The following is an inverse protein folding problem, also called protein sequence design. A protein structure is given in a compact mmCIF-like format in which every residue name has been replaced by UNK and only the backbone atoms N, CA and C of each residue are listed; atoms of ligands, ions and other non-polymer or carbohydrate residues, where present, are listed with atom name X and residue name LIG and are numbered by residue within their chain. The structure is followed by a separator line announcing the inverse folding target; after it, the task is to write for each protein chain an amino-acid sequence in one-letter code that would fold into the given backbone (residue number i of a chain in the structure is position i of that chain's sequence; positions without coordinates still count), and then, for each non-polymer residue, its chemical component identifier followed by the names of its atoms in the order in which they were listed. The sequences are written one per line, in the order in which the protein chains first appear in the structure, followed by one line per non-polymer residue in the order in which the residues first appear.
data_IF_654640161473
#
_entry.id   IF_654640161473
#
_cell.length_a   1.000
_cell.length_b   1.000
_cell.length_c   1.000
_cell.angle_alpha   90.00
_cell.angle_beta   90.00
_cell.angle_gamma   90.00
#
_symmetry.space_group_name_H-M   'P 1'
#
loop_
_entity.id
_entity.type
_entity.pdbx_description
1 polymer ?
#
# COMPACT_ATOMS: atom_id res chain seq x y z
N UNK A 1 -2.13 26.22 -47.59
CA UNK A 1 -1.68 25.87 -49.09
C UNK A 1 -1.79 24.33 -48.89
N UNK A 2 -2.42 23.83 -49.53
CA UNK A 2 -2.57 22.70 -50.73
C UNK A 2 -2.91 21.38 -49.27
N UNK A 3 -4.05 21.05 -49.90
CA UNK A 3 -4.79 20.26 -50.79
C UNK A 3 -4.44 18.78 -50.79
N UNK A 4 -5.71 18.02 -50.63
CA UNK A 4 -5.90 16.80 -51.52
C UNK A 4 -5.55 15.71 -50.95
N UNK A 5 -6.08 14.26 -51.08
CA UNK A 5 -7.20 13.58 -51.95
C UNK A 5 -7.39 12.45 -50.80
N UNK A 6 -8.80 11.93 -50.18
CA UNK A 6 -10.05 11.61 -51.40
C UNK A 6 -10.00 9.90 -52.26
N UNK A 7 -10.99 9.06 -52.08
CA UNK A 7 -10.79 7.95 -52.62
C UNK A 7 -10.30 6.46 -53.16
N UNK A 8 -10.85 5.26 -52.80
CA UNK A 8 -12.13 4.93 -52.82
C UNK A 8 -12.53 3.62 -53.02
N UNK A 9 -13.47 2.99 -53.27
CA UNK A 9 -14.51 1.65 -54.09
C UNK A 9 -14.01 0.41 -53.31
N UNK A 10 -14.40 -0.63 -52.90
CA UNK A 10 -16.21 -0.89 -53.25
C UNK A 10 -15.62 -1.94 -54.50
N UNK A 11 -16.51 -3.42 -53.85
CA UNK A 11 -16.57 -4.48 -55.41
C UNK A 11 -15.85 -5.97 -55.20
N UNK A 12 -15.92 -7.18 -55.39
CA UNK A 12 -17.27 -7.39 -55.12
C UNK A 12 -17.31 -9.45 -54.59
N UNK A 13 -18.56 -9.77 -54.54
CA UNK A 13 -18.84 -11.14 -54.33
C UNK A 13 -17.95 -12.41 -55.33
N UNK A 14 -18.19 -13.31 -54.37
CA UNK A 14 -17.77 -14.60 -55.35
C UNK A 14 -18.48 -15.48 -54.48
N UNK A 15 -20.29 -15.78 -55.16
CA UNK A 15 -20.83 -17.34 -54.78
C UNK A 15 -20.46 -18.23 -55.69
N UNK A 16 -19.81 -19.54 -54.99
CA UNK A 16 -20.37 -20.87 -55.71
C UNK A 16 -20.49 -21.59 -54.34
N UNK A 17 -21.27 -22.77 -53.70
CA UNK A 17 -21.68 -23.42 -53.33
C UNK A 17 -20.67 -25.10 -53.49
N UNK A 18 -20.37 -25.64 -52.64
CA UNK A 18 -20.67 -26.99 -52.66
C UNK A 18 -20.42 -27.71 -51.32
N UNK A 19 -21.53 -28.56 -51.40
CA UNK A 19 -21.96 -29.04 -50.01
C UNK A 19 -20.97 -30.04 -49.98
N UNK A 20 -20.83 -30.29 -48.14
CA UNK A 20 -20.59 -31.41 -47.17
C UNK A 20 -20.77 -31.12 -45.97
N UNK A 21 -22.00 -32.02 -46.07
CA UNK A 21 -22.16 -31.98 -44.10
C UNK A 21 -21.22 -33.20 -43.86
N UNK A 22 -20.25 -32.86 -42.34
CA UNK A 22 -21.00 -33.53 -41.30
C UNK A 22 -21.25 -32.69 -40.42
N UNK A 23 -21.88 -33.85 -39.57
CA UNK A 23 -22.27 -33.03 -37.93
C UNK A 23 -22.81 -31.86 -37.53
N UNK A 24 -23.97 -31.76 -36.59
CA UNK A 24 -24.43 -30.48 -35.67
C UNK A 24 -23.34 -31.04 -34.41
N UNK A 25 -22.04 -29.97 -34.76
CA UNK A 25 -21.58 -29.94 -33.56
C UNK A 25 -22.26 -28.86 -32.69
N UNK A 26 -23.44 -28.96 -31.95
CA UNK A 26 -23.56 -28.15 -30.90
C UNK A 26 -23.28 -27.19 -30.05
N UNK A 27 -22.48 -26.40 -30.69
CA UNK A 27 -21.81 -25.33 -30.17
C UNK A 27 -22.00 -24.39 -29.48
N UNK A 28 -22.67 -25.17 -28.00
CA UNK A 28 -22.66 -24.17 -27.30
C UNK A 28 -22.14 -22.88 -27.04
N UNK A 29 -21.79 -21.61 -27.07
CA UNK A 29 -21.03 -20.67 -26.84
C UNK A 29 -20.86 -21.20 -25.62
N UNK A 30 -19.37 -21.42 -25.12
CA UNK A 30 -18.69 -21.57 -23.72
C UNK A 30 -18.58 -19.97 -22.76
N UNK A 31 -20.06 -20.16 -22.02
CA UNK A 31 -20.22 -19.00 -21.51
C UNK A 31 -19.02 -18.53 -20.64
N UNK A 32 -18.94 -18.18 -20.91
CA UNK A 32 -17.95 -17.55 -20.62
C UNK A 32 -17.76 -17.06 -18.67
N UNK A 33 -17.57 -17.74 -17.95
CA UNK A 33 -17.83 -17.90 -16.48
C UNK A 33 -17.04 -16.58 -16.18
N UNK A 34 -17.67 -15.17 -16.10
CA UNK A 34 -17.08 -14.18 -15.38
C UNK A 34 -16.61 -14.28 -13.99
N UNK A 35 -15.78 -14.64 -13.41
CA UNK A 35 -15.30 -15.45 -12.42
C UNK A 35 -15.60 -14.02 -11.55
N UNK A 36 -16.97 -14.74 -9.95
CA UNK A 36 -17.86 -13.46 -9.17
C UNK A 36 -16.72 -13.72 -8.50
N UNK A 37 -15.85 -12.37 -8.51
CA UNK A 37 -14.37 -12.38 -7.32
C UNK A 37 -15.25 -12.16 -5.79
N UNK A 38 -15.05 -12.83 -5.08
CA UNK A 38 -14.97 -12.85 -3.54
C UNK A 38 -15.01 -11.55 -3.14
N UNK A 39 -15.41 -10.73 -1.71
CA UNK A 39 -15.39 -9.53 -1.01
C UNK A 39 -14.10 -9.56 -0.29
N UNK A 40 -13.28 -10.97 -0.31
CA UNK A 40 -12.28 -10.64 0.44
C UNK A 40 -10.94 -10.56 -1.07
N UNK A 41 -10.92 -11.00 -1.99
CA UNK A 41 -9.81 -10.78 -3.05
C UNK A 41 -10.46 -9.04 -3.42
N UNK A 42 -11.47 -8.53 -3.58
CA UNK A 42 -11.81 -7.23 -3.72
C UNK A 42 -11.01 -6.27 -3.04
N UNK A 43 -11.00 -6.70 -1.43
CA UNK A 43 -10.34 -5.65 -0.85
C UNK A 43 -9.29 -6.12 -0.65
N UNK A 44 -8.53 -6.83 -0.73
CA UNK A 44 -7.17 -7.29 -0.93
C UNK A 44 -6.49 -6.41 -2.80
N UNK A 45 -7.21 -6.72 -3.15
CA UNK A 45 -6.62 -6.04 -4.68
C UNK A 45 -6.94 -4.59 -4.53
N UNK A 46 -8.01 -3.84 -3.66
CA UNK A 46 -7.84 -2.62 -3.29
C UNK A 46 -7.02 -2.09 -2.46
N UNK A 47 -6.21 -2.93 -1.22
CA UNK A 47 -5.44 -2.25 -1.27
C UNK A 47 -4.10 -2.68 -1.96
N UNK A 48 -4.02 -3.44 -2.29
CA UNK A 48 -2.75 -3.52 -3.71
C UNK A 48 -3.45 -2.16 -4.48
N UNK A 49 -4.04 -1.79 -4.82
CA UNK A 49 -4.29 -0.96 -6.32
C UNK A 49 -3.66 0.63 -5.23
N UNK A 50 -3.94 0.91 -3.71
CA UNK A 50 -3.30 2.05 -3.14
C UNK A 50 -1.96 1.79 -3.24
N UNK A 51 -1.48 0.43 -2.59
CA UNK A 51 -0.07 1.18 -2.07
C UNK A 51 0.49 1.31 -3.73
N UNK A 52 0.23 0.33 -5.02
CA UNK A 52 0.61 0.95 -6.32
C UNK A 52 0.33 2.13 -6.79
N UNK A 53 -0.51 2.98 -6.81
CA UNK A 53 -0.77 4.66 -6.46
C UNK A 53 0.36 5.93 -5.34
N UNK A 54 0.79 4.19 -4.36
CA UNK A 54 1.84 5.56 -3.57
C UNK A 54 0.83 5.91 -2.46
N UNK A 55 0.06 5.27 -2.50
CA UNK A 55 -1.09 5.25 -0.67
C UNK A 55 -0.44 4.22 0.22
N UNK A 56 -0.03 3.64 0.78
CA UNK A 56 0.88 2.92 1.64
C UNK A 56 -0.10 2.48 2.71
N UNK A 57 -0.12 3.93 3.18
CA UNK A 57 -0.85 4.37 4.83
C UNK A 57 -2.39 3.58 4.50
N UNK A 58 -3.22 3.74 3.27
CA UNK A 58 -4.59 3.75 2.82
C UNK A 58 -4.45 2.51 2.49
N UNK A 59 -3.65 2.24 2.33
CA UNK A 59 -3.59 0.23 1.71
C UNK A 59 -3.39 -0.30 3.47
N UNK A 60 -2.61 -0.08 4.24
CA UNK A 60 -2.48 -0.23 5.52
C UNK A 60 -3.83 -0.36 6.51
N UNK A 61 -4.51 0.65 6.00
CA UNK A 61 -5.90 1.28 6.71
C UNK A 61 -6.36 0.10 6.19
N UNK A 62 -6.54 -0.30 4.99
CA UNK A 62 -7.39 -1.04 4.38
C UNK A 62 -7.55 -2.37 4.97
N UNK A 63 -6.60 -3.00 4.79
CA UNK A 63 -5.68 -4.71 5.45
C UNK A 63 -6.62 -4.51 7.15
N UNK A 64 -6.55 -3.42 7.35
CA UNK A 64 -6.83 -3.55 9.11
C UNK A 64 -8.29 -3.19 8.97
N UNK A 65 -8.77 -2.44 8.51
CA UNK A 65 -10.39 -3.09 8.02
C UNK A 65 -10.39 -4.22 8.26
N UNK A 66 -10.05 -5.09 6.97
CA UNK A 66 -10.23 -6.26 6.59
C UNK A 66 -10.40 -6.85 7.89
N UNK A 67 -9.19 -7.59 8.69
CA UNK A 67 -9.16 -7.79 9.58
C UNK A 67 -10.46 -7.38 10.68
N UNK A 68 -11.03 -6.58 10.79
CA UNK A 68 -12.42 -6.74 11.45
C UNK A 68 -13.42 -7.44 11.37
N UNK A 69 -13.28 -7.86 10.39
CA UNK A 69 -14.28 -8.63 9.47
C UNK A 69 -14.47 -10.07 10.10
N UNK A 70 -15.53 -10.09 11.02
CA UNK A 70 -15.68 -11.76 11.47
C UNK A 70 -15.47 -12.98 10.71
N UNK A 71 -15.92 -12.79 9.35
CA UNK A 71 -16.39 -13.79 8.10
C UNK A 71 -14.83 -14.22 7.86
N UNK A 72 -13.84 -13.42 7.83
CA UNK A 72 -12.21 -13.92 7.76
C UNK A 72 -12.81 -15.47 8.18
N UNK A 73 -12.01 -16.45 6.99
CA UNK A 73 -11.33 -17.30 7.78
C UNK A 73 -10.12 -17.57 8.02
N UNK A 74 -9.55 -18.41 8.63
CA UNK A 74 -8.32 -17.88 9.63
C UNK A 74 -7.12 -18.03 8.60
N UNK A 75 -7.44 -19.00 7.20
CA UNK A 75 -6.30 -18.58 6.22
C UNK A 75 -6.30 -17.12 5.51
N UNK A 76 -7.29 -16.91 5.95
CA UNK A 76 -7.33 -15.02 5.07
C UNK A 76 -6.78 -14.23 6.25
N UNK A 77 -7.41 -14.16 7.61
CA UNK A 77 -7.16 -13.67 8.62
C UNK A 77 -5.02 -13.29 8.65
N UNK A 78 -4.64 -14.88 8.44
CA UNK A 78 -3.32 -14.72 8.20
C UNK A 78 -2.64 -14.29 7.11
N UNK A 79 -3.29 -14.19 6.04
CA UNK A 79 -2.76 -13.56 4.69
C UNK A 79 -2.59 -12.02 4.91
N UNK A 80 -4.12 -11.88 5.23
CA UNK A 80 -4.21 -9.98 5.34
C UNK A 80 -3.05 -9.76 6.87
N UNK A 81 -2.20 -10.66 7.84
CA UNK A 81 -1.65 -9.63 8.74
C UNK A 81 -0.15 -10.17 7.81
N UNK A 82 -0.20 -11.14 7.18
CA UNK A 82 1.27 -11.29 6.57
C UNK A 82 1.28 -9.91 5.30
N UNK A 83 0.29 -9.88 4.85
CA UNK A 83 0.63 -8.57 3.85
C UNK A 83 0.43 -7.43 4.20
N UNK A 84 -0.35 -6.85 5.59
CA UNK A 84 -0.13 -5.28 5.83
C UNK A 84 1.07 -5.63 6.89
N UNK A 85 2.11 -6.33 7.16
CA UNK A 85 3.16 -6.62 8.02
C UNK A 85 4.25 -5.99 7.06
N UNK A 86 4.24 -6.87 6.18
CA UNK A 86 4.87 -6.41 4.49
C UNK A 86 4.89 -4.92 4.72
N UNK A 87 4.15 -4.52 4.30
CA UNK A 87 3.59 -2.88 3.89
C UNK A 87 4.40 -2.14 5.13
N UNK A 88 4.01 -2.48 6.60
CA UNK A 88 4.21 -1.93 7.49
C UNK A 88 6.01 -1.40 7.72
N UNK A 89 6.51 -2.64 7.35
CA UNK A 89 8.16 -3.17 7.01
C UNK A 89 8.53 -2.43 5.77
N UNK A 90 8.07 -2.01 5.28
CA UNK A 90 8.28 -1.58 3.91
C UNK A 90 9.17 -0.05 4.19
N UNK A 91 9.43 0.64 3.42
CA UNK A 91 10.10 2.00 3.02
C UNK A 91 9.25 2.81 3.21
N UNK A 92 8.08 3.04 3.08
CA UNK A 92 7.02 3.97 2.76
C UNK A 92 5.61 3.68 4.08
N UNK A 93 5.70 2.02 4.97
CA UNK A 93 4.86 1.76 5.87
C UNK A 93 5.79 2.40 7.20
N UNK A 94 6.82 2.83 7.00
CA UNK A 94 7.30 3.66 8.54
C UNK A 94 6.57 2.77 10.07
N UNK A 95 6.49 1.36 10.15
CA UNK A 95 5.80 0.94 11.18
C UNK A 95 6.87 -0.30 11.49
N UNK A 96 8.21 -0.54 11.96
CA UNK A 96 8.80 -1.86 11.80
C UNK A 96 7.89 -2.45 12.79
N UNK A 97 7.61 -2.22 14.18
CA UNK A 97 6.92 -2.54 15.49
C UNK A 97 5.75 -3.16 15.31
N UNK A 98 4.45 -2.72 14.52
CA UNK A 98 3.47 -2.94 14.05
C UNK A 98 3.56 -4.13 13.16
N UNK A 99 4.45 -3.93 11.90
CA UNK A 99 5.08 -5.34 11.45
C UNK A 99 5.23 -6.47 12.08
N UNK A 100 6.03 -6.21 13.46
CA UNK A 100 6.46 -7.43 14.59
C UNK A 100 5.32 -8.06 14.88
N UNK A 101 4.65 -6.90 15.37
CA UNK A 101 3.04 -7.66 15.71
C UNK A 101 2.03 -8.34 14.98
N UNK A 102 2.21 -7.90 13.85
CA UNK A 102 1.61 -8.83 12.86
C UNK A 102 2.51 -10.16 12.62
N UNK A 103 3.28 -10.48 12.48
CA UNK A 103 4.16 -11.13 11.84
C UNK A 103 4.35 -12.42 13.90
N UNK A 104 4.62 -11.51 14.56
CA UNK A 104 4.14 -12.68 16.08
C UNK A 104 2.41 -13.21 15.62
N UNK A 105 1.78 -12.31 15.54
CA UNK A 105 0.38 -13.40 15.76
C UNK A 105 0.06 -13.73 14.65
N UNK A 106 0.50 -14.23 13.40
CA UNK A 106 1.09 -15.39 12.33
C UNK A 106 1.91 -15.97 13.12
N UNK A 107 2.47 -16.33 13.70
CA UNK A 107 3.02 -17.51 14.37
C UNK A 107 2.50 -18.18 15.73
N UNK A 108 2.02 -17.18 16.42
CA UNK A 108 1.49 -17.35 17.90
C UNK A 108 0.00 -18.26 18.05
N UNK A 109 -0.56 -17.45 16.52
CA UNK A 109 -2.00 -17.89 16.23
C UNK A 109 -2.66 -18.40 15.54
N UNK A 110 -2.06 -18.36 13.97
CA UNK A 110 -1.91 -19.06 12.56
C UNK A 110 -0.71 -20.53 12.13
N UNK A 111 -0.49 -20.75 13.41
CA UNK A 111 0.47 -21.87 13.34
C UNK A 111 0.20 -23.08 11.96
N UNK A 112 -1.31 -23.08 12.04
CA UNK A 112 -2.01 -24.09 11.20
C UNK A 112 -1.97 -23.94 9.65
N UNK A 113 -1.84 -22.44 9.40
CA UNK A 113 -1.72 -21.97 7.95
C UNK A 113 -0.79 -22.19 7.04
N UNK A 114 -0.98 -21.97 6.38
CA UNK A 114 0.07 -22.16 4.79
C UNK A 114 1.48 -20.62 4.75
N UNK A 115 0.71 -19.56 5.32
CA UNK A 115 1.69 -18.14 5.98
C UNK A 115 2.53 -18.53 7.05
N UNK A 116 2.15 -19.12 7.92
CA UNK A 116 3.18 -19.70 9.12
C UNK A 116 4.56 -19.47 8.40
N UNK A 117 4.75 -20.11 7.58
CA UNK A 117 6.31 -20.57 6.85
C UNK A 117 6.65 -19.33 6.29
N UNK A 118 5.78 -18.46 6.12
CA UNK A 118 6.34 -17.09 5.16
C UNK A 118 6.16 -16.20 6.13
N UNK A 119 5.61 -16.08 7.50
CA UNK A 119 5.94 -14.96 8.44
C UNK A 119 7.17 -15.10 9.59
N UNK A 120 7.55 -16.41 9.44
CA UNK A 120 8.87 -16.79 10.42
C UNK A 120 10.05 -15.40 10.35
N UNK A 121 10.78 -15.84 8.82
CA UNK A 121 11.64 -15.58 8.49
C UNK A 121 11.53 -13.47 7.93
N UNK A 122 10.17 -13.47 7.73
CA UNK A 122 9.43 -11.76 8.01
C UNK A 122 9.95 -11.41 9.80
N UNK A 123 9.19 -11.79 10.44
CA UNK A 123 9.71 -11.67 11.47
C UNK A 123 10.75 -11.81 12.39
N UNK A 124 12.32 -12.43 11.61
CA UNK A 124 13.42 -12.43 12.35
C UNK A 124 14.03 -11.31 11.47
N UNK A 125 13.71 -10.57 10.00
CA UNK A 125 13.60 -9.08 8.97
C UNK A 125 13.64 -7.75 10.64
N UNK A 126 12.13 -8.33 10.68
CA UNK A 126 11.62 -7.06 11.26
C UNK A 126 12.30 -6.76 13.06
N UNK A 127 12.62 -7.76 13.67
CA UNK A 127 13.11 -7.61 14.92
C UNK A 127 14.86 -6.92 14.85
N UNK A 128 15.09 -8.06 13.64
CA UNK A 128 16.73 -7.20 13.60
C UNK A 128 17.15 -5.69 13.13
N UNK A 129 16.10 -5.66 12.52
CA UNK A 129 15.81 -4.04 11.79
C UNK A 129 15.76 -2.95 12.97
N UNK A 130 14.46 -3.79 13.60
CA UNK A 130 13.73 -2.29 15.27
C UNK A 130 15.39 -2.36 16.07
N UNK A 131 16.42 -3.93 16.36
CA UNK A 131 17.42 -3.84 16.95
C UNK A 131 18.49 -2.87 16.90
N UNK A 132 18.61 -3.35 15.34
CA UNK A 132 19.55 -2.16 14.82
C UNK A 132 18.84 -0.62 14.68
N UNK A 133 18.12 -0.75 14.78
CA UNK A 133 17.67 1.30 14.99
C UNK A 133 17.53 1.40 16.09
N UNK A 134 17.08 0.62 17.55
CA UNK A 134 16.91 0.84 18.58
C UNK A 134 18.52 0.93 19.01
N UNK A 135 19.77 0.12 18.56
CA UNK A 135 20.92 0.43 18.72
C UNK A 135 21.90 2.05 18.43
N UNK A 136 21.39 1.91 17.16
CA UNK A 136 21.74 3.57 16.77
C UNK A 136 21.05 4.68 17.39
N UNK A 137 19.64 4.72 17.87
CA UNK A 137 18.63 5.50 18.36
C UNK A 137 19.73 5.82 19.77
N UNK A 138 20.38 4.93 20.49
CA UNK A 138 20.86 5.14 21.60
C UNK A 138 22.28 5.49 21.81
N UNK A 139 22.70 5.89 20.35
CA UNK A 139 24.70 5.93 19.99
C UNK A 139 24.35 8.08 20.36
N UNK A 140 25.66 8.49 20.97
CA UNK A 140 25.59 9.62 21.47
C UNK A 140 25.89 10.52 19.98
N UNK A 141 26.68 9.76 18.95
CA UNK A 141 26.78 10.63 17.89
C UNK A 141 25.60 11.06 16.64
N UNK A 142 24.21 9.99 17.18
CA UNK A 142 22.97 9.99 16.34
C UNK A 142 23.14 11.51 16.40
N UNK A 143 22.49 11.83 14.92
CA UNK A 143 22.19 13.39 14.84
C UNK A 143 20.60 13.40 15.02
N UNK A 144 19.84 14.52 15.44
CA UNK A 144 18.91 15.51 15.42
C UNK A 144 17.65 14.55 14.20
N UNK A 145 18.35 14.48 12.92
CA UNK A 145 17.69 14.44 12.13
C UNK A 145 17.57 12.41 11.55
N UNK A 146 18.91 11.76 12.14
CA UNK A 146 18.70 10.59 12.45
C UNK A 146 17.53 10.04 13.36
N UNK A 147 17.97 10.66 14.48
CA UNK A 147 16.90 10.17 15.63
C UNK A 147 15.38 10.84 15.29
N UNK A 148 14.63 11.50 14.33
CA UNK A 148 13.69 11.62 13.72
C UNK A 148 13.32 10.41 12.72
N UNK A 149 14.35 10.00 11.58
CA UNK A 149 13.94 8.96 11.00
C UNK A 149 14.07 8.10 11.32
N UNK A 150 14.76 7.55 12.62
CA UNK A 150 14.41 6.07 12.97
C UNK A 150 13.45 6.06 13.77
N UNK A 151 13.28 6.91 14.61
CA UNK A 151 11.64 7.03 15.31
C UNK A 151 10.56 6.63 14.58
N UNK A 152 10.63 7.37 13.17
CA UNK A 152 9.83 7.29 12.43
C UNK A 152 9.58 5.62 11.61
N UNK A 153 10.86 5.26 11.39
CA UNK A 153 10.85 3.79 10.57
C UNK A 153 10.61 2.47 11.84
N UNK A 154 10.82 3.08 13.26
CA UNK A 154 10.41 1.98 14.11
C UNK A 154 8.43 2.33 14.64
N UNK A 155 8.00 3.30 13.76
CA UNK A 155 6.49 3.62 14.29
C UNK A 155 6.41 4.72 15.43
N UNK A 156 7.28 5.07 15.89
CA UNK A 156 7.38 5.72 16.82
C UNK A 156 6.90 7.20 16.46
N UNK A 157 5.75 7.05 16.02
CA UNK A 157 5.76 8.94 15.19
C UNK A 157 5.32 9.88 16.40
N UNK A 158 4.92 9.97 17.12
CA UNK A 158 4.51 10.75 17.98
C UNK A 158 6.29 11.01 18.68
N UNK A 159 6.75 10.40 19.12
CA UNK A 159 8.24 10.61 19.47
C UNK A 159 9.28 11.23 18.36
N UNK A 160 9.19 10.78 17.40
CA UNK A 160 9.64 11.63 15.84
C UNK A 160 9.10 12.69 16.22
N UNK A 161 7.73 12.74 15.95
CA UNK A 161 7.67 14.71 15.94
C UNK A 161 8.19 15.55 16.96
N UNK A 162 8.10 15.20 18.15
CA UNK A 162 8.41 15.59 18.81
C UNK A 162 9.93 16.40 18.97
N UNK A 163 10.85 15.11 18.07
CA UNK A 163 12.30 15.70 17.87
C UNK A 163 11.69 16.41 16.62
N UNK A 164 11.41 16.60 16.03
CA UNK A 164 11.05 17.31 14.39
C UNK A 164 10.89 18.96 14.90
N UNK A 165 9.87 18.69 16.28
CA UNK A 165 9.30 20.30 16.34
C UNK A 165 10.57 20.50 17.27
N UNK A 166 10.89 20.43 18.34
CA UNK A 166 12.18 20.43 19.00
C UNK A 166 13.36 20.75 18.35
N UNK A 167 13.38 20.80 17.08
CA UNK A 167 15.18 20.79 16.69
C UNK A 167 14.82 21.56 15.04
N UNK A 168 13.28 22.26 14.95
CA UNK A 168 13.08 22.71 13.47
C UNK A 168 13.14 22.02 12.41
N UNK A 169 13.31 20.77 12.24
CA UNK A 169 13.55 19.46 11.41
C UNK A 169 12.58 19.77 10.13
N UNK A 170 13.03 19.76 9.07
CA UNK A 170 12.44 19.93 7.69
C UNK A 170 12.33 18.18 6.80
N UNK A 171 11.51 17.18 7.09
CA UNK A 171 11.43 16.30 6.44
C UNK A 171 11.51 16.38 5.00
N UNK A 172 12.62 15.12 4.48
CA UNK A 172 12.06 15.15 3.23
C UNK A 172 10.71 14.87 2.76
N UNK A 173 10.51 14.62 1.33
CA UNK A 173 8.93 14.59 0.57
C UNK A 173 8.60 13.44 1.12
N UNK A 174 8.83 12.25 0.63
CA UNK A 174 8.49 11.11 1.00
C UNK A 174 8.36 10.69 2.35
N UNK A 175 8.64 11.70 3.38
CA UNK A 175 8.42 11.32 5.08
C UNK A 175 7.23 12.13 5.10
N UNK A 176 7.48 13.67 4.98
CA UNK A 176 6.32 14.27 4.73
C UNK A 176 4.91 14.02 3.89
N UNK A 177 4.70 13.54 3.04
CA UNK A 177 4.08 12.55 2.07
C UNK A 177 3.40 11.79 3.14
N UNK A 178 4.21 10.65 3.68
CA UNK A 178 4.01 9.55 4.38
C UNK A 178 3.60 10.28 5.85
N UNK A 179 3.77 11.36 6.92
CA UNK A 179 2.80 11.90 8.28
C UNK A 179 2.07 12.41 7.38
N UNK A 180 1.50 12.82 6.08
CA UNK A 180 0.53 13.45 5.91
C UNK A 180 -0.80 11.66 5.79
N UNK A 181 -0.46 10.68 5.12
CA UNK A 181 -1.07 10.02 5.14
C UNK A 181 -1.22 9.32 6.07
N UNK A 182 -0.52 9.10 7.14
CA UNK A 182 -0.96 8.82 8.43
C UNK A 182 -1.75 9.64 9.09
N UNK A 183 -1.95 10.33 8.93
CA UNK A 183 -2.57 11.63 9.50
C UNK A 183 -2.06 12.88 10.14
N UNK A 184 -0.92 13.05 10.75
CA UNK A 184 -0.12 13.52 11.45
C UNK A 184 -0.01 15.13 10.82
N UNK A 185 0.13 15.37 9.70
CA UNK A 185 -0.18 16.55 8.62
C UNK A 185 -1.34 16.76 7.75
N UNK A 186 -1.96 18.05 7.71
CA UNK A 186 -2.93 18.18 7.39
C UNK A 186 -2.81 19.56 6.12
N UNK A 187 -3.74 19.49 5.28
CA UNK A 187 -3.98 20.67 4.54
C UNK A 187 -5.08 21.21 4.83
N UNK A 188 -5.24 22.52 5.11
CA UNK A 188 -6.18 23.91 5.54
C UNK A 188 -5.37 24.92 6.00
N UNK A 189 -6.31 26.11 5.47
CA UNK A 189 -5.47 27.21 5.42
C UNK A 189 -5.66 28.00 7.05
N UNK A 190 -6.98 27.66 7.89
CA UNK A 190 -7.37 27.78 9.08
C UNK A 190 -6.30 26.85 10.01
N UNK A 191 -4.95 25.82 9.47
CA UNK A 191 -3.96 25.51 10.28
C UNK A 191 -3.12 26.72 10.28
N UNK A 192 -2.79 26.73 11.86
CA UNK A 192 -1.22 27.49 12.44
C UNK A 192 -0.26 26.72 12.09
N UNK A 193 0.96 27.64 12.36
CA UNK A 193 2.78 26.67 12.15
C UNK A 193 2.79 26.31 11.26
N UNK A 194 4.27 26.22 11.45
CA UNK A 194 5.21 26.36 9.66
C UNK A 194 4.06 25.20 9.17
N UNK A 195 4.39 25.68 7.57
CA UNK A 195 3.79 24.86 6.38
C UNK A 195 4.88 24.19 5.75
N UNK A 196 4.99 23.25 5.37
CA UNK A 196 5.33 21.96 4.73
C UNK A 196 4.96 22.07 3.38
N UNK A 197 5.75 22.00 2.44
CA UNK A 197 5.51 21.78 0.54
C UNK A 197 5.88 19.93 0.49
N UNK A 198 4.96 19.84 -0.12
CA UNK A 198 5.03 17.90 -0.45
C UNK A 198 4.77 17.80 -1.70
N UNK A 199 4.74 17.07 -2.27
CA UNK A 199 4.58 16.67 -3.61
C UNK A 199 4.09 15.06 -3.31
N UNK A 200 2.88 14.82 -3.99
CA UNK A 200 2.75 13.34 -4.07
C UNK A 200 3.15 12.39 -5.29
N UNK A 201 2.86 11.23 -4.75
CA UNK A 201 3.48 10.22 -6.21
C UNK A 201 2.93 10.31 -7.33
N UNK A 202 1.58 10.83 -7.31
CA UNK A 202 1.01 11.55 -8.59
C UNK A 202 1.17 12.91 -8.88
N UNK A 203 2.27 13.19 -8.63
CA UNK A 203 2.83 14.76 -9.37
C UNK A 203 1.95 15.69 -8.26
N UNK A 204 1.04 15.95 -7.54
CA UNK A 204 -0.24 16.64 -6.57
C UNK A 204 0.65 17.45 -5.95
N UNK A 205 1.11 18.92 -5.98
CA UNK A 205 1.81 19.84 -4.71
C UNK A 205 0.27 19.46 -3.61
N UNK A 206 1.23 19.61 -2.55
CA UNK A 206 0.41 20.11 -1.38
C UNK A 206 1.13 21.09 -0.77
N UNK A 207 0.76 21.64 0.50
CA UNK A 207 0.51 22.55 1.30
C UNK A 207 0.49 21.77 2.95
N UNK A 208 1.63 20.94 3.55
CA UNK A 208 0.88 20.60 4.79
C UNK A 208 1.10 21.40 5.90
N UNK A 209 0.28 21.02 6.83
CA UNK A 209 0.43 21.88 8.27
C UNK A 209 -0.01 20.77 9.26
N UNK A 210 0.67 20.49 10.60
CA UNK A 210 0.21 19.45 11.78
C UNK A 210 -1.13 19.95 11.67
N UNK A 211 -1.71 18.51 11.82
CA UNK A 211 -3.20 18.90 12.00
C UNK A 211 -3.50 19.66 13.17
N UNK A 212 -4.46 19.96 13.51
CA UNK A 212 -4.60 20.60 15.45
C UNK A 212 -5.06 19.52 16.30
N UNK A 213 -5.38 18.57 15.81
CA UNK A 213 -5.70 17.26 16.67
C UNK A 213 -3.73 16.39 16.92
N UNK A 214 -2.81 17.32 16.99
CA UNK A 214 -1.65 16.81 16.89
C UNK A 214 -0.85 17.19 18.26
N UNK A 215 -1.58 18.62 18.65
CA UNK A 215 -1.45 19.09 20.34
C UNK A 215 -2.23 19.63 21.29
#
# INVERSE_FOLDING_TARGET
MIRSSLAGAASALLLVACASAPADVDTTPAAATSAVISPFEMAMQTAEGLVAAGNTQTGIDRLTQLLGDPSLSREQAAEVLLRRGELRLSETGFDTMGAIEDFEEIIDDYSDTEWYTAAVPMLDTARGKATSLNALLSQPETTRTQKFNILMELGRHDDAIDVMLASDLTPDNGTLVAMYQIGYLCEGDELTGRAYDATEPDGTPRTLRFCDFGK
#
